data_IF_652960674347
#
_entry.id   IF_652960674347
#
_cell.length_a   1.000
_cell.length_b   1.000
_cell.length_c   1.000
_cell.angle_alpha   90.00
_cell.angle_beta   90.00
_cell.angle_gamma   90.00
#
_symmetry.space_group_name_H-M   'P 1'
#
loop_
_entity.id
_entity.type
_entity.pdbx_description
1 polymer ?
#
# COMPACT_ATOMS: atom_id res chain seq x y z
N UNK A 1 -52.45 -19.36 64.69
CA UNK A 1 -51.40 -18.39 64.41
C UNK A 1 -50.99 -17.47 65.67
N UNK A 2 -49.63 -17.40 66.30
CA UNK A 2 -49.38 -16.40 67.14
C UNK A 2 -49.37 -14.97 66.43
N UNK A 3 -50.27 -13.79 67.53
CA UNK A 3 -50.27 -12.61 66.54
C UNK A 3 -48.84 -11.90 66.41
N UNK A 4 -47.63 -12.17 67.36
CA UNK A 4 -46.35 -12.01 66.54
C UNK A 4 -45.99 -12.21 65.42
N UNK A 5 -46.03 -13.97 65.42
CA UNK A 5 -45.76 -14.27 63.70
C UNK A 5 -46.33 -13.72 62.48
N UNK A 6 -47.50 -13.59 63.12
CA UNK A 6 -48.45 -12.74 61.61
C UNK A 6 -47.53 -10.98 61.44
N UNK A 7 -47.09 -10.52 62.71
CA UNK A 7 -47.04 -9.25 62.41
C UNK A 7 -45.24 -9.13 61.62
N UNK A 8 -43.94 -10.29 62.02
CA UNK A 8 -43.23 -10.18 61.46
C UNK A 8 -43.10 -10.46 59.93
N UNK A 9 -44.46 -11.12 59.63
CA UNK A 9 -44.63 -11.58 58.21
C UNK A 9 -45.07 -10.66 57.41
N UNK A 10 -45.77 -9.87 57.73
CA UNK A 10 -46.38 -8.84 57.40
C UNK A 10 -45.04 -7.56 56.89
N UNK A 11 -44.17 -7.17 58.21
CA UNK A 11 -43.45 -6.48 58.02
C UNK A 11 -42.34 -6.82 56.49
N UNK A 12 -41.94 -8.23 56.85
CA UNK A 12 -40.78 -8.80 55.96
C UNK A 12 -41.66 -8.59 54.51
N UNK A 13 -42.97 -8.89 54.32
CA UNK A 13 -43.68 -8.39 52.58
C UNK A 13 -42.80 -7.57 52.26
N UNK A 14 -43.80 -6.41 53.40
CA UNK A 14 -43.52 -4.92 53.25
C UNK A 14 -42.03 -4.65 52.56
N UNK A 15 -41.17 -5.11 53.07
CA UNK A 15 -39.52 -4.21 52.88
C UNK A 15 -39.41 -5.10 51.72
N UNK A 16 -39.80 -6.74 51.20
CA UNK A 16 -39.54 -7.55 49.86
C UNK A 16 -40.42 -6.68 48.71
N UNK A 17 -41.94 -6.07 49.26
CA UNK A 17 -42.61 -5.67 48.33
C UNK A 17 -41.89 -3.78 47.91
N UNK A 18 -40.69 -2.93 48.81
CA UNK A 18 -40.97 -2.38 48.73
C UNK A 18 -38.64 -2.32 48.04
N UNK A 19 -38.46 -3.59 48.49
CA UNK A 19 -36.96 -4.14 47.42
C UNK A 19 -37.45 -4.26 45.65
N UNK A 20 -38.66 -4.55 45.23
CA UNK A 20 -38.94 -5.41 44.66
C UNK A 20 -39.22 -4.10 43.18
N UNK A 21 -40.16 -2.97 44.57
CA UNK A 21 -40.62 -1.91 43.59
C UNK A 21 -39.03 -0.76 43.59
N UNK A 22 -38.28 -1.12 44.34
CA UNK A 22 -36.91 -0.50 43.72
C UNK A 22 -36.55 -1.13 42.70
N UNK A 23 -36.01 -2.08 42.83
CA UNK A 23 -35.50 -3.00 41.96
C UNK A 23 -36.30 -2.71 40.68
N UNK A 24 -37.46 -3.10 40.31
CA UNK A 24 -38.56 -2.38 39.57
C UNK A 24 -37.99 -1.14 38.73
N UNK A 25 -38.48 -0.39 39.65
CA UNK A 25 -38.03 1.30 38.44
C UNK A 25 -36.73 1.58 38.41
N UNK A 26 -35.58 0.50 39.45
CA UNK A 26 -34.18 0.62 38.67
C UNK A 26 -34.17 0.06 37.01
N UNK A 27 -35.40 -1.08 36.68
CA UNK A 27 -35.36 -1.75 35.76
C UNK A 27 -36.38 -1.16 34.65
N UNK A 28 -36.86 -0.22 35.11
CA UNK A 28 -38.23 0.31 34.57
C UNK A 28 -37.66 1.23 33.10
N UNK A 29 -38.33 0.70 32.12
CA UNK A 29 -37.41 1.91 30.84
C UNK A 29 -38.30 3.48 30.50
N UNK A 30 -37.89 4.17 31.73
CA UNK A 30 -38.95 5.57 31.36
C UNK A 30 -38.17 6.55 30.62
N UNK A 31 -36.93 5.90 29.82
CA UNK A 31 -35.76 6.50 29.25
C UNK A 31 -36.86 6.30 27.58
N UNK A 32 -37.54 4.98 27.01
CA UNK A 32 -37.29 4.33 25.83
C UNK A 32 -38.28 6.19 25.24
N UNK A 33 -38.68 6.91 25.60
CA UNK A 33 -39.73 7.94 24.74
C UNK A 33 -38.89 9.35 24.78
N UNK A 34 -37.81 9.13 25.75
CA UNK A 34 -37.75 10.26 25.84
C UNK A 34 -36.36 11.30 25.40
N UNK A 35 -35.18 10.09 24.42
CA UNK A 35 -33.92 9.98 23.95
C UNK A 35 -34.13 9.52 22.49
N UNK A 36 -35.22 9.86 21.88
CA UNK A 36 -34.63 9.70 20.18
C UNK A 36 -33.86 10.76 19.54
N UNK A 37 -33.53 10.52 18.36
CA UNK A 37 -32.49 11.96 18.02
C UNK A 37 -31.02 11.54 17.76
N UNK A 38 -30.47 13.03 17.53
CA UNK A 38 -28.73 12.54 16.79
C UNK A 38 -28.08 11.91 18.70
N UNK A 39 -27.21 11.18 18.21
CA UNK A 39 -25.76 10.80 18.90
C UNK A 39 -24.95 12.11 19.35
N UNK A 40 -24.69 13.06 18.85
CA UNK A 40 -24.49 14.31 18.54
C UNK A 40 -24.70 15.28 18.45
N UNK A 41 -26.15 15.92 19.12
CA UNK A 41 -26.75 16.90 18.95
C UNK A 41 -26.05 18.36 19.10
N UNK A 42 -24.95 18.55 19.65
CA UNK A 42 -24.06 19.77 20.03
C UNK A 42 -23.40 19.38 18.61
N UNK A 43 -22.96 18.45 18.11
CA UNK A 43 -22.18 18.58 16.88
C UNK A 43 -22.29 19.69 15.28
N UNK A 44 -24.04 19.42 15.27
CA UNK A 44 -24.58 19.50 14.10
C UNK A 44 -24.14 21.38 13.85
N UNK A 45 -24.45 21.79 15.31
CA UNK A 45 -23.78 23.18 15.04
C UNK A 45 -22.66 23.95 15.28
N UNK A 46 -21.22 22.85 15.14
CA UNK A 46 -20.34 23.13 15.99
C UNK A 46 -19.32 22.29 14.98
N UNK A 47 -19.38 21.54 13.91
CA UNK A 47 -19.06 20.86 13.20
C UNK A 47 -17.91 21.47 11.98
N UNK A 48 -18.29 23.18 11.80
CA UNK A 48 -17.05 23.92 11.07
C UNK A 48 -16.04 23.98 12.16
N UNK A 49 -16.61 24.47 13.21
CA UNK A 49 -15.17 24.60 14.77
C UNK A 49 -14.52 23.33 14.90
N UNK A 50 -14.52 22.20 14.25
CA UNK A 50 -13.30 21.39 14.55
C UNK A 50 -12.24 21.35 14.10
N UNK A 51 -11.37 21.32 15.19
CA UNK A 51 -9.76 21.72 14.45
C UNK A 51 -9.22 20.10 14.98
N UNK A 52 -9.52 19.40 15.63
CA UNK A 52 -8.88 17.78 15.72
C UNK A 52 -9.45 17.16 15.87
N UNK A 53 -9.45 15.97 15.60
CA UNK A 53 -10.02 14.33 15.48
C UNK A 53 -8.95 13.17 15.83
N UNK A 54 -9.20 12.70 17.17
CA UNK A 54 -8.99 11.42 17.39
C UNK A 54 -9.42 10.33 17.43
N UNK A 55 -8.73 9.37 16.76
CA UNK A 55 -9.40 8.07 16.93
C UNK A 55 -8.70 6.74 17.50
N UNK A 56 -9.31 6.07 18.56
CA UNK A 56 -8.57 4.77 19.35
C UNK A 56 -9.20 3.58 19.02
N UNK A 57 -8.00 2.62 18.10
CA UNK A 57 -8.42 1.52 17.71
C UNK A 57 -7.64 0.42 17.63
N UNK A 58 -7.85 -0.31 18.78
CA UNK A 58 -7.06 -0.75 19.92
C UNK A 58 -5.90 -0.33 20.14
N UNK A 59 -4.40 -0.66 19.38
CA UNK A 59 -3.17 0.01 20.13
C UNK A 59 -2.83 0.96 19.27
N UNK A 60 -3.54 1.70 18.44
CA UNK A 60 -3.33 2.57 17.27
C UNK A 60 -4.18 3.48 17.60
N UNK A 61 -3.42 4.79 18.06
CA UNK A 61 -4.13 5.70 18.17
C UNK A 61 -3.63 6.95 17.28
N UNK A 62 -4.91 7.41 16.50
CA UNK A 62 -4.74 8.57 15.02
C UNK A 62 -5.27 9.74 15.76
N UNK A 63 -4.33 10.62 15.36
CA UNK A 63 -4.69 12.00 15.66
C UNK A 63 -4.19 12.67 14.26
N UNK A 64 -5.38 13.81 14.06
CA UNK A 64 -5.52 14.79 12.90
C UNK A 64 -5.56 15.97 13.56
N UNK A 65 -4.99 17.02 12.61
CA UNK A 65 -5.44 18.29 13.31
C UNK A 65 -5.53 19.52 11.82
N UNK A 66 -6.26 20.22 12.02
CA UNK A 66 -6.54 21.09 10.93
C UNK A 66 -5.29 22.79 11.16
N UNK A 67 -4.85 22.61 10.48
CA UNK A 67 -3.49 23.30 9.70
C UNK A 67 -4.24 24.47 9.20
N UNK A 68 -3.08 25.35 8.83
CA UNK A 68 -3.37 26.66 7.87
C UNK A 68 -3.45 26.37 6.64
N UNK A 69 -2.73 24.94 5.66
CA UNK A 69 -3.05 24.38 4.38
C UNK A 69 -4.25 23.28 4.58
N UNK A 70 -5.27 22.84 5.53
CA UNK A 70 -5.95 22.06 6.05
C UNK A 70 -5.45 21.08 6.71
N UNK A 71 -6.09 19.73 6.78
CA UNK A 71 -5.71 18.81 7.89
C UNK A 71 -4.37 18.05 7.38
N UNK A 72 -3.50 18.05 8.03
CA UNK A 72 -2.26 17.76 8.84
C UNK A 72 -2.51 16.03 9.62
N UNK A 73 -1.74 15.38 9.59
CA UNK A 73 -0.79 14.41 10.56
C UNK A 73 0.26 14.24 11.47
N UNK A 74 0.11 14.74 12.81
CA UNK A 74 1.42 15.62 13.32
C UNK A 74 2.07 14.03 13.46
N UNK A 75 1.77 13.04 13.52
CA UNK A 75 2.56 11.80 13.40
C UNK A 75 3.30 11.37 12.24
N UNK A 76 3.09 11.94 11.39
CA UNK A 76 3.68 11.95 9.88
C UNK A 76 4.46 13.71 9.58
N UNK A 77 5.00 14.19 10.75
CA UNK A 77 5.87 15.48 10.09
C UNK A 77 4.91 16.76 9.88
N UNK A 78 3.22 16.51 10.03
CA UNK A 78 2.83 17.29 9.69
C UNK A 78 1.78 17.39 8.07
N UNK A 79 2.07 15.91 7.46
CA UNK A 79 1.88 15.62 6.22
C UNK A 79 0.71 16.26 6.15
N UNK A 80 0.22 16.42 4.76
CA UNK A 80 -1.57 16.88 4.13
C UNK A 80 -2.30 16.13 4.23
N UNK A 81 -3.29 16.01 4.46
CA UNK A 81 -4.58 14.94 4.49
C UNK A 81 -5.57 15.19 3.20
N UNK A 82 -6.25 13.92 3.09
CA UNK A 82 -7.57 13.93 1.97
C UNK A 82 -8.46 14.73 2.55
N UNK A 83 -8.72 16.11 2.63
CA UNK A 83 -10.13 16.92 3.05
C UNK A 83 -11.52 16.41 3.29
N UNK A 84 -11.59 15.73 2.03
CA UNK A 84 -13.05 14.81 1.67
C UNK A 84 -12.80 13.72 2.52
N UNK A 85 -11.90 13.16 2.85
CA UNK A 85 -11.66 11.76 3.97
C UNK A 85 -12.52 12.39 5.58
N UNK A 86 -11.77 13.61 5.95
CA UNK A 86 -12.35 14.40 6.84
C UNK A 86 -13.81 14.48 7.16
N UNK A 87 -14.00 15.53 6.00
CA UNK A 87 -15.62 15.48 5.86
C UNK A 87 -16.38 14.70 5.62
N UNK A 88 -16.15 13.62 5.49
CA UNK A 88 -17.15 12.03 4.95
C UNK A 88 -17.24 11.69 6.36
N UNK A 89 -15.89 11.78 7.58
CA UNK A 89 -15.95 11.16 8.74
C UNK A 89 -16.63 11.95 9.18
N UNK A 90 -16.72 13.11 9.38
CA UNK A 90 -17.49 14.60 10.34
C UNK A 90 -19.02 14.28 10.35
N UNK A 91 -19.17 14.10 8.75
CA UNK A 91 -20.68 13.55 8.52
C UNK A 91 -21.49 12.41 9.37
N UNK A 92 -20.57 11.34 8.81
CA UNK A 92 -21.03 10.30 9.49
C UNK A 92 -21.47 10.11 10.88
N UNK A 93 -20.74 10.70 11.58
CA UNK A 93 -20.94 11.02 13.27
C UNK A 93 -21.46 12.39 13.49
N UNK A 94 -21.98 13.24 12.76
CA UNK A 94 -23.10 13.77 12.67
C UNK A 94 -24.29 13.34 12.51
N UNK A 95 -24.10 12.28 11.15
CA UNK A 95 -25.72 11.76 10.95
C UNK A 95 -26.22 10.90 12.00
N UNK A 96 -25.46 10.50 12.87
CA UNK A 96 -25.78 8.97 13.86
C UNK A 96 -27.16 9.57 14.70
N UNK A 97 -27.93 9.14 14.68
CA UNK A 97 -29.58 9.14 15.42
C UNK A 97 -29.71 7.83 16.43
N UNK A 98 -29.93 7.94 17.57
CA UNK A 98 -30.17 7.05 18.51
C UNK A 98 -31.38 6.21 17.73
N UNK A 99 -31.66 5.14 17.56
CA UNK A 99 -33.01 3.99 17.57
C UNK A 99 -33.34 3.35 18.55
N UNK A 100 -32.53 2.93 19.46
CA UNK A 100 -32.87 2.11 20.60
C UNK A 100 -32.44 2.23 21.93
N UNK A 101 -32.67 2.41 22.30
CA UNK A 101 -31.62 2.68 24.24
C UNK A 101 -31.45 0.38 24.41
N UNK A 102 -30.63 0.18 24.59
CA UNK A 102 -29.78 -0.63 24.88
C UNK A 102 -30.04 -1.07 26.47
N UNK A 103 -28.59 -1.23 26.59
CA UNK A 103 -27.64 -1.58 27.61
C UNK A 103 -27.22 -0.46 28.66
N UNK A 104 -27.44 -0.40 29.83
CA UNK A 104 -26.59 0.59 31.10
C UNK A 104 -25.60 -0.14 31.72
N UNK A 105 -25.53 -1.63 31.51
CA UNK A 105 -25.04 -2.42 32.58
C UNK A 105 -23.14 -2.37 31.74
N UNK A 106 -22.47 -2.23 32.48
CA UNK A 106 -21.00 -2.48 32.00
C UNK A 106 -20.53 -3.52 31.56
N UNK A 107 -20.99 -4.56 32.25
CA UNK A 107 -21.09 -6.41 32.44
C UNK A 107 -21.44 -6.40 30.66
N UNK A 108 -22.56 -5.70 30.17
CA UNK A 108 -22.66 -6.57 28.84
C UNK A 108 -21.89 -5.31 27.49
N UNK A 109 -21.04 -4.23 27.92
CA UNK A 109 -20.65 -3.52 26.75
C UNK A 109 -19.49 -4.33 25.96
N UNK A 110 -18.67 -5.88 26.40
CA UNK A 110 -18.09 -6.23 25.33
C UNK A 110 -19.09 -7.22 24.31
N UNK A 111 -19.92 -7.54 24.54
CA UNK A 111 -20.76 -8.24 23.60
C UNK A 111 -20.98 -7.23 22.56
N UNK A 112 -21.40 -5.80 22.89
CA UNK A 112 -21.73 -5.02 21.52
C UNK A 112 -20.33 -4.09 21.19
N UNK A 113 -18.95 -4.43 21.71
CA UNK A 113 -17.78 -3.90 21.88
C UNK A 113 -17.72 -2.62 21.83
N UNK A 114 -18.35 -2.08 22.76
CA UNK A 114 -18.39 -0.54 23.53
C UNK A 114 -17.86 -0.07 24.98
N UNK A 115 -17.01 -1.34 25.64
CA UNK A 115 -15.92 -1.14 26.09
C UNK A 115 -14.73 -0.06 26.11
N UNK A 116 -13.86 0.02 26.96
CA UNK A 116 -12.75 1.35 26.96
C UNK A 116 -12.53 1.29 25.71
N UNK A 117 -12.24 2.21 24.83
CA UNK A 117 -10.96 1.97 23.56
C UNK A 117 -9.81 1.99 24.51
N UNK A 118 -8.86 0.89 23.20
CA UNK A 118 -7.74 0.90 23.42
C UNK A 118 -6.88 -0.35 23.78
N UNK A 119 -5.88 -0.57 23.71
CA UNK A 119 -5.04 -2.42 24.16
C UNK A 119 -5.88 -2.97 23.14
N UNK A 120 -6.42 -4.07 23.61
CA UNK A 120 -6.99 -5.71 22.68
C UNK A 120 -8.53 -5.04 22.55
N UNK A 121 -9.11 -4.19 23.04
CA UNK A 121 -10.46 -3.78 22.66
C UNK A 121 -10.92 -3.48 21.29
N UNK A 122 -12.00 -4.17 20.89
CA UNK A 122 -12.42 -4.18 19.31
C UNK A 122 -13.58 -2.86 19.59
N UNK A 123 -13.72 -2.17 20.67
CA UNK A 123 -14.18 -0.70 20.75
C UNK A 123 -13.61 0.51 20.00
N UNK A 124 -14.21 0.96 19.20
CA UNK A 124 -13.38 2.16 18.83
C UNK A 124 -13.73 3.33 19.42
N UNK A 125 -12.85 4.16 19.72
CA UNK A 125 -13.09 5.33 20.39
C UNK A 125 -12.56 6.98 19.51
N UNK A 126 -13.81 7.85 19.55
CA UNK A 126 -13.51 8.87 18.86
C UNK A 126 -14.00 10.34 19.75
N UNK A 127 -13.02 11.23 19.30
CA UNK A 127 -12.95 12.04 20.13
C UNK A 127 -12.81 13.76 18.77
N UNK A 128 -13.85 14.40 19.02
CA UNK A 128 -13.56 15.92 18.24
C UNK A 128 -13.14 17.09 19.05
N UNK A 129 -12.49 17.59 18.55
CA UNK A 129 -11.99 19.09 19.82
C UNK A 129 -12.28 20.39 18.55
N UNK A 130 -12.70 21.22 19.28
CA UNK A 130 -12.45 22.76 19.13
C UNK A 130 -11.98 23.44 19.45
N UNK A 131 -10.52 23.90 19.63
CA UNK A 131 -9.31 24.36 19.85
C UNK A 131 -9.24 23.55 21.44
N UNK A 132 -9.28 23.60 22.72
CA UNK A 132 -8.83 22.89 23.42
C UNK A 132 -10.25 21.68 24.06
N UNK A 133 -11.13 22.50 23.66
CA UNK A 133 -12.39 21.29 24.02
C UNK A 133 -12.72 20.80 23.34
N UNK A 134 -13.16 19.47 24.38
CA UNK A 134 -13.78 18.29 23.70
C UNK A 134 -15.43 18.84 23.41
N UNK A 135 -15.56 18.20 21.84
CA UNK A 135 -16.92 18.74 21.41
C UNK A 135 -18.01 17.66 20.99
N UNK A 136 -17.25 15.91 21.14
CA UNK A 136 -17.67 14.96 20.93
C UNK A 136 -16.82 14.48 21.90
N UNK A 137 -17.20 13.05 22.24
CA UNK A 137 -16.76 12.12 22.78
C UNK A 137 -17.64 10.48 22.71
N UNK A 138 -17.28 9.62 21.33
CA UNK A 138 -18.14 8.71 21.82
C UNK A 138 -17.24 7.33 21.51
N UNK A 139 -17.88 6.18 22.01
CA UNK A 139 -17.21 4.46 21.89
C UNK A 139 -18.63 3.94 20.52
N UNK A 140 -17.36 3.94 19.67
CA UNK A 140 -18.42 3.14 18.95
C UNK A 140 -18.23 1.33 18.57
N UNK A 141 -19.02 0.67 18.93
CA UNK A 141 -18.93 -0.48 18.58
C UNK A 141 -19.14 -1.01 17.27
N UNK A 142 -19.45 -2.58 17.37
CA UNK A 142 -19.82 -3.20 16.15
C UNK A 142 -21.07 -3.04 15.26
N UNK A 143 -20.96 -3.62 13.99
CA UNK A 143 -22.43 -3.06 13.00
C UNK A 143 -23.20 -4.34 13.24
N UNK A 144 -24.50 -3.86 13.57
CA UNK A 144 -25.25 -4.72 13.16
C UNK A 144 -26.15 -4.97 11.82
N UNK A 145 -26.20 -6.59 11.33
CA UNK A 145 -26.59 -6.07 10.27
C UNK A 145 -27.73 -6.81 10.21
N UNK A 146 -28.48 -7.43 8.71
CA UNK A 146 -29.63 -7.56 8.98
C UNK A 146 -31.17 -6.46 8.69
N UNK A 147 -32.47 -7.06 9.18
CA UNK A 147 -33.53 -5.85 8.67
C UNK A 147 -33.49 -5.18 9.59
N UNK A 148 -32.50 -5.18 10.46
CA UNK A 148 -32.81 -3.52 11.56
C UNK A 148 -31.38 -3.31 11.54
N UNK A 149 -30.31 -2.90 10.45
CA UNK A 149 -29.08 -2.40 10.13
C UNK A 149 -28.70 -1.19 11.52
N UNK A 150 -27.65 -1.10 11.79
CA UNK A 150 -26.83 0.11 12.68
C UNK A 150 -25.77 -0.37 13.31
N UNK A 151 -25.56 0.41 14.13
CA UNK A 151 -24.19 0.78 14.91
C UNK A 151 -24.45 1.37 16.25
N UNK A 152 -23.72 -0.09 17.34
CA UNK A 152 -23.80 0.44 18.37
C UNK A 152 -22.32 1.53 18.99
N UNK A 153 -23.61 2.21 19.40
CA UNK A 153 -22.56 3.44 20.20
C UNK A 153 -22.87 3.38 21.72
N UNK A 154 -22.22 4.31 22.74
CA UNK A 154 -22.32 4.43 24.02
C UNK A 154 -21.21 6.11 23.58
N UNK A 155 -21.78 7.44 24.64
CA UNK A 155 -21.19 8.76 24.69
C UNK A 155 -20.47 8.27 25.67
N UNK A 156 -18.93 8.85 25.82
CA UNK A 156 -17.97 8.76 26.73
C UNK A 156 -18.33 9.14 28.22
N UNK A 157 -18.17 8.47 29.44
CA UNK A 157 -18.73 8.73 30.66
C UNK A 157 -20.13 8.64 30.76
N UNK A 158 -20.99 8.02 29.95
CA UNK A 158 -22.08 7.85 30.02
C UNK A 158 -22.50 6.14 29.82
N UNK A 159 -23.16 5.16 30.73
CA UNK A 159 -23.40 4.00 31.00
C UNK A 159 -24.22 3.70 30.35
N UNK A 160 -25.00 4.12 29.07
CA UNK A 160 -26.29 3.65 28.64
C UNK A 160 -25.69 3.95 26.75
N UNK A 161 -25.89 2.14 26.44
CA UNK A 161 -25.60 2.16 24.98
C UNK A 161 -26.86 2.52 24.04
N UNK A 162 -26.57 2.59 23.53
CA UNK A 162 -27.60 3.49 22.18
C UNK A 162 -27.26 2.18 21.20
N UNK A 163 -28.68 0.98 20.14
CA UNK A 163 -28.34 1.20 18.90
C UNK A 163 -28.66 2.40 18.17
N UNK A 164 -27.74 2.92 17.27
CA UNK A 164 -28.14 4.09 16.19
C UNK A 164 -28.05 3.77 15.01
N UNK A 165 -28.75 4.83 14.00
CA UNK A 165 -29.14 4.86 12.52
C UNK A 165 -27.86 4.71 11.77
N UNK A 166 -27.61 4.72 10.45
CA UNK A 166 -26.15 4.89 9.63
C UNK A 166 -24.91 3.77 10.08
N UNK A 167 -24.03 4.36 9.28
CA UNK A 167 -22.75 3.93 9.84
C UNK A 167 -21.91 4.49 9.88
N UNK A 168 -20.46 4.18 10.56
CA UNK A 168 -19.29 4.93 10.88
C UNK A 168 -18.10 3.97 10.43
N UNK A 169 -17.84 4.41 9.22
CA UNK A 169 -16.35 4.00 8.14
C UNK A 169 -15.37 5.02 9.00
N UNK A 170 -14.94 5.29 9.86
CA UNK A 170 -13.54 5.25 10.03
C UNK A 170 -12.43 4.75 9.68
N UNK A 171 -11.29 5.00 9.02
CA UNK A 171 -10.06 4.89 8.60
C UNK A 171 -9.13 4.30 9.64
N UNK A 172 -8.86 3.16 9.20
CA UNK A 172 -8.06 2.17 10.36
C UNK A 172 -6.64 2.54 10.41
N UNK A 173 -5.45 3.08 9.46
CA UNK A 173 -4.87 3.42 9.64
C UNK A 173 -4.57 5.20 9.65
N UNK A 174 -3.40 5.94 10.02
CA UNK A 174 -2.83 6.98 9.92
C UNK A 174 -2.72 7.24 8.53
N UNK A 175 -1.90 6.49 7.72
CA UNK A 175 -1.88 6.39 6.12
C UNK A 175 -3.29 6.79 5.35
N UNK A 176 -4.53 5.72 5.68
CA UNK A 176 -5.58 5.72 5.03
C UNK A 176 -6.46 6.98 4.99
N UNK A 177 -5.54 8.47 5.87
CA UNK A 177 -6.44 9.37 5.58
C UNK A 177 -5.57 10.38 4.34
N UNK A 178 -4.29 9.49 3.92
CA UNK A 178 -3.72 11.11 2.81
C UNK A 178 -4.12 10.19 1.63
N UNK A 179 -3.45 11.06 0.48
CA UNK A 179 -3.23 10.50 -0.49
C UNK A 179 -2.02 9.87 -0.89
N UNK A 180 -2.51 8.51 -0.95
CA UNK A 180 -1.39 6.96 -1.11
C UNK A 180 -0.72 7.41 -2.40
N UNK A 181 -0.84 7.93 -3.06
CA UNK A 181 -0.59 7.23 -4.75
C UNK A 181 0.52 9.22 -5.12
N UNK A 182 2.12 8.57 -4.86
CA UNK A 182 2.80 9.19 -5.02
C UNK A 182 3.34 10.26 -6.62
N UNK A 183 2.96 8.77 -6.95
CA UNK A 183 3.03 9.14 -8.87
C UNK A 183 2.56 7.74 -9.77
N UNK A 184 2.06 7.83 -10.91
CA UNK A 184 1.26 7.31 -11.57
C UNK A 184 1.84 7.33 -12.89
N UNK A 185 2.46 6.72 -13.37
CA UNK A 185 3.60 6.63 -14.83
C UNK A 185 3.35 5.00 -15.14
N UNK A 186 2.18 4.56 -16.08
CA UNK A 186 1.92 3.43 -17.06
C UNK A 186 3.53 3.29 -17.43
N UNK A 187 3.15 2.05 -17.30
CA UNK A 187 4.58 0.77 -18.20
C UNK A 187 4.55 1.48 -19.75
N UNK A 188 3.54 1.58 -20.22
CA UNK A 188 3.44 1.97 -21.53
C UNK A 188 4.02 3.44 -21.75
N UNK A 189 4.48 4.61 -20.64
CA UNK A 189 4.63 5.39 -20.96
C UNK A 189 6.10 6.09 -20.83
N UNK A 190 6.94 5.13 -20.20
CA UNK A 190 8.60 4.69 -20.19
C UNK A 190 9.27 4.08 -20.72
N UNK A 191 10.19 4.82 -21.77
CA UNK A 191 11.01 4.63 -22.67
C UNK A 191 12.22 3.78 -22.30
N UNK A 192 12.82 4.04 -20.73
CA UNK A 192 14.12 3.63 -20.35
C UNK A 192 14.01 3.96 -19.24
N UNK A 193 14.60 2.58 -18.39
CA UNK A 193 14.88 2.75 -17.17
C UNK A 193 16.25 2.11 -16.80
N UNK A 194 16.91 2.70 -15.91
CA UNK A 194 18.27 2.81 -15.45
C UNK A 194 18.47 2.50 -13.85
N UNK A 195 18.77 1.42 -13.55
CA UNK A 195 18.64 1.35 -11.72
C UNK A 195 20.57 1.40 -11.39
N UNK A 196 21.05 1.75 -10.75
CA UNK A 196 21.97 1.92 -9.61
C UNK A 196 22.04 1.26 -8.64
N UNK A 197 23.05 0.54 -8.42
CA UNK A 197 22.85 -0.45 -6.61
C UNK A 197 24.45 -0.48 -6.38
N UNK A 198 24.82 -0.05 -5.89
CA UNK A 198 25.98 -0.43 -5.12
C UNK A 198 26.72 0.12 -6.92
N UNK A 199 28.09 -0.81 -6.82
CA UNK A 199 28.67 -0.69 -8.48
C UNK A 199 28.04 -1.26 -9.32
N UNK A 200 26.81 -2.12 -9.30
CA UNK A 200 26.18 -2.39 -10.57
C UNK A 200 25.20 -1.75 -11.38
N UNK A 201 24.77 -1.07 -12.80
CA UNK A 201 24.03 -0.69 -13.34
C UNK A 201 23.21 -1.42 -14.05
N UNK A 202 21.76 -1.47 -13.88
CA UNK A 202 20.72 -2.02 -15.01
C UNK A 202 20.24 -1.36 -15.42
N UNK A 203 20.09 -1.70 -17.37
CA UNK A 203 19.78 -0.68 -18.01
C UNK A 203 18.63 -1.48 -18.95
N UNK A 204 17.58 -0.95 -18.53
CA UNK A 204 16.20 -1.97 -19.21
C UNK A 204 15.79 -0.89 -20.22
N UNK A 205 15.22 -1.14 -21.66
CA UNK A 205 14.68 -0.84 -22.53
C UNK A 205 13.91 -1.82 -23.40
N UNK A 206 13.24 -1.43 -23.96
CA UNK A 206 12.22 -2.17 -25.25
C UNK A 206 13.34 -2.10 -26.64
N UNK A 207 13.51 -3.19 -27.10
CA UNK A 207 14.11 -3.16 -28.55
C UNK A 207 13.54 -2.59 -29.45
N UNK A 208 13.85 -1.85 -30.23
CA UNK A 208 12.66 -1.37 -31.92
C UNK A 208 12.45 -2.42 -32.16
N UNK A 209 10.64 -2.65 -32.49
CA UNK A 209 9.52 -3.27 -32.91
C UNK A 209 9.44 -4.83 -31.98
N UNK A 210 10.02 -4.25 -31.02
CA UNK A 210 9.62 -5.55 -29.84
C UNK A 210 8.80 -5.08 -28.94
N UNK A 211 7.93 -5.51 -28.48
CA UNK A 211 6.62 -5.79 -26.92
C UNK A 211 7.44 -5.96 -25.45
N UNK A 212 8.48 -6.79 -25.63
CA UNK A 212 9.16 -7.20 -24.58
C UNK A 212 10.32 -6.32 -23.83
N UNK A 213 10.63 -6.22 -22.75
CA UNK A 213 11.86 -5.15 -22.04
C UNK A 213 12.63 -6.20 -21.69
N UNK A 214 14.34 -5.74 -22.37
CA UNK A 214 15.37 -6.40 -22.83
C UNK A 214 16.34 -5.49 -22.23
N UNK A 215 17.26 -6.32 -21.49
CA UNK A 215 18.37 -5.58 -20.94
C UNK A 215 19.27 -4.93 -22.22
N UNK A 216 19.71 -3.60 -22.19
CA UNK A 216 20.75 -3.11 -23.09
C UNK A 216 22.28 -3.28 -23.35
N UNK A 217 22.52 -3.76 -22.25
CA UNK A 217 23.93 -4.26 -21.94
C UNK A 217 23.91 -5.52 -21.59
N UNK A 218 23.82 -6.48 -22.10
CA UNK A 218 24.21 -7.89 -21.49
C UNK A 218 25.18 -8.73 -22.01
N UNK A 219 25.89 -9.07 -20.33
CA UNK A 219 27.37 -9.66 -20.35
C UNK A 219 27.35 -10.38 -21.04
N UNK A 220 28.82 -10.45 -21.92
CA UNK A 220 28.57 -11.69 -22.86
C UNK A 220 28.64 -13.28 -21.71
N UNK A 221 27.76 -14.09 -22.56
CA UNK A 221 27.25 -15.47 -21.89
C UNK A 221 26.63 -15.52 -20.47
N UNK A 222 26.20 -14.49 -20.51
CA UNK A 222 24.78 -14.55 -19.02
C UNK A 222 23.45 -14.39 -20.05
N UNK A 223 22.40 -15.69 -19.34
CA UNK A 223 21.33 -15.35 -19.60
C UNK A 223 20.40 -14.85 -18.27
N UNK A 224 19.42 -13.96 -18.33
CA UNK A 224 18.26 -13.99 -17.52
C UNK A 224 17.94 -15.09 -16.76
N UNK A 225 17.86 -15.21 -15.20
CA UNK A 225 17.07 -16.20 -14.79
C UNK A 225 16.00 -16.51 -14.84
N UNK A 226 15.41 -15.68 -15.37
CA UNK A 226 13.70 -15.63 -15.53
C UNK A 226 13.04 -14.86 -16.62
N UNK A 227 12.19 -14.91 -17.44
CA UNK A 227 11.39 -14.61 -18.50
C UNK A 227 11.00 -13.02 -18.27
N UNK A 228 10.46 -13.00 -17.16
CA UNK A 228 9.78 -11.32 -16.83
C UNK A 228 9.89 -10.91 -15.71
N UNK A 229 10.96 -10.42 -15.44
CA UNK A 229 11.53 -9.36 -14.23
C UNK A 229 11.86 -8.20 -14.47
N UNK A 230 12.17 -8.14 -15.61
CA UNK A 230 12.10 -7.05 -15.90
C UNK A 230 10.93 -5.21 -16.66
N UNK A 231 9.82 -6.17 -16.85
CA UNK A 231 8.59 -5.66 -17.41
C UNK A 231 8.08 -5.43 -15.69
N UNK A 232 8.51 -5.64 -14.59
CA UNK A 232 7.95 -5.44 -12.91
C UNK A 232 8.71 -4.06 -12.54
N UNK A 233 10.24 -4.29 -12.85
CA UNK A 233 10.89 -2.70 -12.73
C UNK A 233 10.43 -1.69 -13.27
N UNK A 234 10.10 -2.08 -15.12
CA UNK A 234 9.18 -1.35 -15.64
C UNK A 234 8.19 -0.49 -15.23
N UNK A 235 7.45 -1.45 -14.96
CA UNK A 235 6.40 -0.95 -14.41
C UNK A 235 6.27 -0.14 -12.82
N UNK A 236 6.92 -0.37 -12.14
CA UNK A 236 6.99 0.26 -10.85
C UNK A 236 6.13 1.76 -10.46
N UNK A 237 6.56 2.69 -11.19
CA UNK A 237 6.00 3.89 -11.39
C UNK A 237 4.45 3.93 -11.67
N UNK A 238 3.76 2.74 -12.11
CA UNK A 238 2.11 2.69 -12.56
C UNK A 238 1.45 2.54 -11.61
N UNK A 239 1.50 2.37 -10.66
CA UNK A 239 0.77 2.16 -9.10
C UNK A 239 1.50 2.62 -7.81
N UNK A 240 2.81 3.94 -7.80
CA UNK A 240 3.37 3.79 -6.57
C UNK A 240 2.67 4.24 -5.75
N UNK A 241 2.63 3.19 -4.15
CA UNK A 241 2.01 3.69 -2.65
C UNK A 241 2.68 3.35 -2.20
N UNK A 242 3.15 4.99 -0.82
CA UNK A 242 3.53 4.46 0.61
C UNK A 242 2.95 3.70 1.13
N UNK A 243 3.62 3.14 1.87
CA UNK A 243 3.58 3.10 3.51
C UNK A 243 3.74 3.68 4.84
N UNK A 244 4.37 4.42 4.61
CA UNK A 244 5.05 5.36 5.80
C UNK A 244 5.57 7.31 4.57
N UNK A 245 5.12 8.56 5.14
CA UNK A 245 6.09 9.47 5.63
C UNK A 245 6.27 9.96 6.11
N UNK A 246 7.59 11.05 5.85
CA UNK A 246 7.80 11.49 6.77
C UNK A 246 8.67 12.48 6.20
N UNK A 247 9.13 13.90 6.95
CA UNK A 247 9.85 15.06 6.24
C UNK A 247 10.78 14.55 6.35
N UNK A 248 11.39 15.25 4.67
CA UNK A 248 12.96 15.04 4.16
C UNK A 248 13.54 16.42 5.09
N UNK A 249 12.95 17.17 5.92
CA UNK A 249 13.74 18.22 7.03
C UNK A 249 15.08 17.68 7.61
N UNK A 250 16.28 18.10 7.34
CA UNK A 250 17.44 17.32 8.08
C UNK A 250 17.84 16.18 7.89
N UNK A 251 16.80 15.27 6.75
CA UNK A 251 17.49 14.31 6.14
C UNK A 251 18.95 14.51 5.25
N UNK A 252 20.09 13.91 5.86
CA UNK A 252 21.27 13.82 4.66
C UNK A 252 20.86 13.23 3.06
N UNK A 253 20.47 14.23 2.17
CA UNK A 253 20.56 13.87 0.94
C UNK A 253 21.85 13.70 -0.11
N UNK A 254 22.59 14.07 0.70
CA UNK A 254 24.14 13.83 -0.22
C UNK A 254 24.95 12.84 0.73
N UNK A 255 24.46 11.85 1.52
CA UNK A 255 24.89 10.39 1.90
C UNK A 255 24.62 9.54 0.16
N UNK A 256 25.20 9.05 0.10
CA UNK A 256 25.60 7.47 -1.11
C UNK A 256 24.01 6.84 -1.15
N UNK A 257 23.23 7.18 -2.30
CA UNK A 257 21.99 6.33 -2.02
C UNK A 257 22.23 4.40 -1.79
N UNK A 258 21.53 3.86 -1.79
CA UNK A 258 21.31 2.35 -1.71
C UNK A 258 21.13 2.35 -3.22
N UNK A 259 19.98 2.76 -3.58
CA UNK A 259 19.94 2.54 -5.36
C UNK A 259 19.40 3.84 -5.90
N UNK A 260 19.13 3.84 -6.71
CA UNK A 260 19.19 4.92 -7.70
C UNK A 260 18.33 4.67 -8.88
N UNK A 261 17.25 4.91 -9.25
CA UNK A 261 16.48 4.46 -9.99
C UNK A 261 15.65 5.54 -11.07
N UNK A 262 16.31 5.71 -12.34
CA UNK A 262 15.63 6.67 -13.19
C UNK A 262 14.87 6.48 -14.13
N UNK A 263 13.85 6.45 -14.06
CA UNK A 263 12.66 6.30 -15.30
C UNK A 263 12.70 7.73 -16.56
N UNK A 264 13.26 6.92 -17.58
CA UNK A 264 13.00 7.87 -18.95
C UNK A 264 10.94 7.66 -19.55
N UNK A 265 10.88 8.81 -19.37
CA UNK A 265 9.38 8.74 -20.07
C UNK A 265 9.30 8.85 -21.64
N UNK A 266 8.27 8.41 -22.30
CA UNK A 266 8.23 8.73 -23.58
C UNK A 266 7.94 10.20 -24.27
N UNK A 267 7.90 11.40 -23.04
CA UNK A 267 7.81 12.96 -23.08
C UNK A 267 9.11 13.25 -22.66
N UNK A 268 10.17 12.62 -22.82
CA UNK A 268 11.34 13.37 -22.00
C UNK A 268 11.54 13.98 -21.09
N UNK A 269 10.48 13.10 -19.71
CA UNK A 269 10.78 13.48 -18.52
C UNK A 269 11.74 12.56 -17.93
N UNK A 270 12.27 12.68 -16.75
CA UNK A 270 13.25 11.55 -16.22
C UNK A 270 12.64 12.07 -14.23
N UNK A 271 12.06 10.23 -13.98
CA UNK A 271 11.64 10.41 -12.43
C UNK A 271 12.87 9.59 -12.27
N UNK A 272 13.23 10.20 -11.13
CA UNK A 272 14.51 10.00 -10.39
C UNK A 272 13.64 9.45 -8.83
N UNK A 273 14.23 7.72 -8.46
CA UNK A 273 13.57 7.31 -7.37
C UNK A 273 15.28 7.05 -6.25
N UNK A 274 15.35 7.75 -5.02
CA UNK A 274 16.34 7.93 -4.73
C UNK A 274 16.34 7.06 -3.47
N UNK A 275 17.06 5.84 -2.63
CA UNK A 275 16.67 4.87 -1.49
C UNK A 275 17.93 5.27 -0.52
N UNK A 276 16.95 5.36 0.49
CA UNK A 276 18.31 5.41 1.95
C UNK A 276 17.85 4.44 2.65
N UNK A 277 18.55 3.47 3.11
CA UNK A 277 18.90 2.96 4.61
C UNK A 277 19.02 3.98 5.57
N UNK A 278 17.36 3.92 6.86
CA UNK A 278 17.73 4.43 7.76
C UNK A 278 16.86 3.44 9.01
N UNK A 279 17.44 3.10 9.73
CA UNK A 279 17.14 1.61 10.95
C UNK A 279 16.93 0.46 9.68
N UNK A 280 15.80 -0.08 10.07
CA UNK A 280 14.85 -1.42 9.49
C UNK A 280 14.08 -0.80 8.39
N UNK A 281 13.89 0.76 7.77
CA UNK A 281 12.87 0.61 6.71
C UNK A 281 13.97 1.65 5.50
N UNK A 282 13.62 1.52 4.37
CA UNK A 282 13.97 2.15 2.93
C UNK A 282 13.02 3.31 3.33
N UNK A 283 13.70 4.47 2.99
CA UNK A 283 13.22 6.02 2.54
C UNK A 283 13.13 6.40 1.62
N UNK A 284 12.60 6.78 0.60
CA UNK A 284 12.68 7.32 -1.06
C UNK A 284 12.31 8.40 -0.68
N UNK A 285 13.01 8.93 -1.46
CA UNK A 285 12.86 10.54 -2.61
C UNK A 285 13.27 10.44 -3.81
N UNK A 286 12.22 11.45 -4.09
CA UNK A 286 11.75 10.93 -5.48
C UNK A 286 11.92 12.73 -6.07
N UNK A 287 12.77 12.70 -7.44
CA UNK A 287 13.16 14.02 -8.55
C UNK A 287 12.69 13.84 -9.64
N UNK A 288 11.84 14.73 -10.71
CA UNK A 288 11.96 14.77 -11.73
C UNK A 288 12.65 15.52 -12.39
N UNK A 289 12.94 15.34 -13.43
CA UNK A 289 13.37 16.68 -14.59
C UNK A 289 12.82 16.51 -16.35
N UNK A 290 13.04 17.54 -17.10
CA UNK A 290 12.42 17.95 -18.07
C UNK A 290 14.33 17.46 -19.00
N UNK A 291 14.79 16.27 -19.58
CA UNK A 291 15.30 16.48 -20.57
C UNK A 291 15.48 16.19 -22.16
N UNK A 292 15.02 17.63 -23.02
CA UNK A 292 14.20 16.64 -24.47
C UNK A 292 15.73 16.45 -25.00
N UNK A 293 15.31 15.70 -25.99
CA UNK A 293 15.94 14.78 -27.33
C UNK A 293 17.09 16.48 -27.06
N UNK A 294 18.57 15.55 -27.14
CA UNK A 294 19.68 16.67 -27.71
C UNK A 294 19.11 16.75 -29.44
N UNK A 295 18.93 17.98 -29.74
CA UNK A 295 18.60 18.58 -31.11
C UNK A 295 20.08 18.19 -31.91
N UNK A 296 20.25 17.83 -32.88
CA UNK A 296 21.85 17.64 -33.64
C UNK A 296 22.46 18.71 -32.66
N UNK A 297 21.96 19.80 -33.17
CA UNK A 297 23.37 20.76 -32.34
C UNK A 297 24.13 20.34 -31.19
N UNK A 298 23.83 19.74 -29.63
CA UNK A 298 24.13 18.99 -28.94
C UNK A 298 25.34 18.25 -29.16
N UNK A 299 24.87 17.66 -30.43
CA UNK A 299 25.53 16.30 -30.71
C UNK A 299 27.28 16.61 -31.18
N UNK A 300 27.00 18.12 -32.26
CA UNK A 300 27.99 18.48 -32.71
C UNK A 300 28.91 19.20 -31.51
N UNK A 301 28.09 20.25 -31.09
CA UNK A 301 29.37 20.39 -29.83
C UNK A 301 30.26 19.69 -29.25
N UNK A 302 29.59 18.06 -29.00
CA UNK A 302 30.39 17.10 -28.17
C UNK A 302 31.35 16.60 -29.34
N UNK A 303 31.08 16.54 -30.55
CA UNK A 303 32.33 15.75 -31.74
C UNK A 303 33.06 17.22 -32.09
N UNK A 304 32.81 18.35 -31.83
CA UNK A 304 34.04 19.62 -32.15
C UNK A 304 34.84 19.44 -30.91
N UNK A 305 34.34 19.02 -30.16
CA UNK A 305 35.67 18.83 -28.96
C UNK A 305 36.64 17.53 -28.63
N UNK A 306 36.16 16.47 -29.74
CA UNK A 306 37.12 15.12 -30.09
C UNK A 306 37.46 14.94 -31.55
N UNK A 307 37.58 16.05 -32.34
CA UNK A 307 37.94 16.14 -33.82
C UNK A 307 38.62 17.58 -33.93
N UNK A 308 39.10 17.90 -32.88
CA UNK A 308 40.34 19.25 -33.14
C UNK A 308 41.56 18.59 -33.16
N UNK A 309 41.88 17.11 -32.61
CA UNK A 309 43.13 16.08 -32.81
C UNK A 309 42.89 15.48 -33.89
N UNK A 310 42.27 15.79 -35.33
CA UNK A 310 43.50 15.20 -36.30
C UNK A 310 42.54 15.93 -37.63
N UNK A 311 43.85 15.99 -38.39
CA UNK A 311 43.72 16.07 -40.37
C UNK A 311 42.64 17.07 -40.47
N UNK A 312 43.53 18.63 -40.72
CA UNK A 312 43.44 19.35 -42.28
C UNK A 312 43.45 18.47 -43.22
N UNK A 313 42.71 18.13 -44.39
CA UNK A 313 43.09 18.31 -45.37
C UNK A 313 41.58 18.04 -46.63
N UNK A 314 41.37 19.43 -47.21
CA UNK A 314 40.61 19.32 -48.15
C UNK A 314 39.07 18.95 -49.00
N UNK A 315 38.65 19.06 -49.50
CA UNK A 315 38.02 18.71 -50.94
C UNK A 315 36.47 19.22 -50.71
N UNK A 316 36.01 20.30 -51.67
CA UNK A 316 34.43 20.42 -51.91
C UNK A 316 33.50 19.74 -52.79
N UNK A 317 32.33 20.09 -52.48
CA UNK A 317 31.50 20.33 -54.26
C UNK A 317 29.93 19.83 -53.08
N UNK A 318 29.11 21.15 -53.13
CA UNK A 318 27.60 21.73 -54.37
C UNK A 318 26.81 20.22 -54.02
N UNK A 319 25.56 20.30 -54.61
CA UNK A 319 24.90 21.67 -54.60
C UNK A 319 22.92 21.22 -54.63
N UNK A 320 21.76 21.93 -53.82
CA UNK A 320 20.78 21.78 -55.10
C UNK A 320 19.69 20.14 -55.34
N UNK A 321 18.35 20.06 -55.31
CA UNK A 321 17.06 21.23 -55.46
C UNK A 321 16.16 20.33 -55.31
N UNK A 322 15.03 20.64 -54.80
CA UNK A 322 13.43 20.09 -54.80
C UNK A 322 12.63 18.76 -55.61
N UNK A 323 11.70 18.57 -55.05
CA UNK A 323 10.10 18.82 -55.24
C UNK A 323 9.13 17.65 -55.14
N UNK A 324 8.21 17.82 -54.18
CA UNK A 324 7.06 18.45 -54.40
C UNK A 324 6.52 16.91 -55.23
N UNK A 325 4.72 16.73 -54.47
CA UNK A 325 3.73 16.36 -54.96
C UNK A 325 2.88 15.54 -54.02
N UNK A 326 1.67 16.27 -53.79
CA UNK A 326 0.38 16.03 -53.17
C UNK A 326 -0.17 14.66 -53.06
N UNK A 327 -0.59 13.89 -51.72
CA UNK A 327 -2.67 14.30 -51.54
C UNK A 327 -3.03 12.90 -52.80
N UNK A 328 -3.70 11.62 -51.90
CA UNK A 328 -4.88 11.64 -51.39
C UNK A 328 -4.98 10.19 -50.78
N UNK A 329 -5.87 9.93 -50.12
CA UNK A 329 -7.06 10.24 -49.44
C UNK A 329 -7.64 9.43 -48.20
N UNK A 330 -8.10 10.02 -46.95
CA UNK A 330 -9.16 9.42 -46.25
C UNK A 330 -9.38 8.10 -45.66
N UNK A 331 -9.36 8.01 -44.68
CA UNK A 331 -10.60 7.36 -43.88
C UNK A 331 -9.88 6.82 -42.29
N UNK A 332 -10.43 7.92 -41.69
CA UNK A 332 -10.53 7.76 -40.33
C UNK A 332 -11.37 9.10 -39.79
N UNK A 333 -12.06 8.58 -39.36
CA UNK A 333 -13.63 9.23 -38.70
C UNK A 333 -13.95 8.36 -37.33
N UNK A 334 -13.83 8.62 -36.60
CA UNK A 334 -14.40 8.22 -34.96
C UNK A 334 -13.15 7.09 -34.05
N UNK A 335 -12.24 7.91 -33.71
CA UNK A 335 -11.95 7.81 -31.96
C UNK A 335 -11.87 8.84 -31.56
N UNK A 336 -12.98 9.61 -31.02
CA UNK A 336 -12.95 10.78 -30.41
C UNK A 336 -13.28 10.20 -28.24
N UNK A 337 -12.47 10.95 -27.85
CA UNK A 337 -12.44 10.80 -26.47
C UNK A 337 -11.74 10.19 -25.39
N UNK A 338 -10.97 10.38 -25.22
CA UNK A 338 -9.84 11.17 -24.23
C UNK A 338 -8.69 11.34 -24.91
N UNK A 339 -8.40 12.66 -24.94
CA UNK A 339 -7.19 13.53 -24.95
C UNK A 339 -7.49 14.32 -24.00
N UNK A 340 -6.26 13.40 -22.80
CA UNK A 340 -5.93 14.24 -21.84
C UNK A 340 -5.57 15.82 -22.39
N UNK A 341 -5.86 16.77 -21.06
CA UNK A 341 -5.47 17.64 -21.51
C UNK A 341 -3.70 17.75 -21.80
N UNK A 342 -2.99 18.16 -22.70
CA UNK A 342 -1.79 18.47 -22.98
C UNK A 342 -1.07 19.20 -22.21
N UNK A 343 -0.79 18.91 -20.63
CA UNK A 343 0.16 19.49 -19.53
C UNK A 343 1.65 19.50 -20.45
N UNK A 344 2.23 20.79 -20.51
CA UNK A 344 2.98 20.81 -20.55
C UNK A 344 4.23 20.12 -19.82
N UNK A 345 5.39 18.51 -20.73
CA UNK A 345 5.73 18.36 -19.94
C UNK A 345 7.03 18.98 -18.79
N UNK A 346 7.45 20.15 -19.02
CA UNK A 346 8.39 20.85 -18.16
C UNK A 346 7.47 21.17 -16.96
N UNK A 347 6.05 21.97 -17.15
CA UNK A 347 5.21 22.15 -15.93
C UNK A 347 4.83 20.77 -15.00
N UNK A 348 4.45 19.81 -15.47
CA UNK A 348 4.28 19.04 -14.70
C UNK A 348 5.66 18.19 -13.89
N UNK A 349 6.88 18.40 -14.49
CA UNK A 349 8.08 18.13 -13.70
C UNK A 349 8.12 19.12 -12.68
N UNK A 350 8.03 20.17 -12.68
CA UNK A 350 7.81 21.34 -11.85
C UNK A 350 6.60 21.02 -10.54
N UNK A 351 5.41 20.50 -10.88
CA UNK A 351 4.60 19.90 -10.09
C UNK A 351 5.13 18.95 -9.22
N UNK A 352 5.75 17.65 -9.51
CA UNK A 352 6.15 16.93 -9.53
C UNK A 352 6.90 17.15 -8.45
N UNK A 353 7.77 17.78 -8.66
CA UNK A 353 9.24 17.56 -7.34
C UNK A 353 8.99 18.81 -6.44
N UNK A 354 7.61 20.07 -6.57
CA UNK A 354 6.76 20.40 -5.63
C UNK A 354 6.41 19.69 -4.23
N UNK A 355 5.40 18.77 -4.93
CA UNK A 355 4.81 17.78 -3.71
C UNK A 355 5.73 16.55 -3.57
N UNK A 356 6.73 16.43 -4.41
CA UNK A 356 8.22 15.67 -3.32
C UNK A 356 9.20 16.31 -2.43
N UNK A 357 9.35 17.48 -2.81
CA UNK A 357 10.63 18.46 -2.79
C UNK A 357 10.95 17.84 -1.10
N UNK A 358 9.69 17.91 -0.04
CA UNK A 358 9.90 18.11 1.19
C UNK A 358 9.75 16.87 2.22
N UNK A 359 9.33 15.56 1.05
CA UNK A 359 9.04 14.35 2.07
C UNK A 359 9.96 13.39 1.44
N UNK A 360 10.14 12.13 2.55
CA UNK A 360 10.49 10.76 2.05
C UNK A 360 9.53 10.18 2.21
N UNK A 361 9.48 8.82 1.56
CA UNK A 361 8.07 8.04 1.47
C UNK A 361 8.91 6.46 1.43
N UNK A 362 8.43 5.78 2.51
CA UNK A 362 8.67 4.36 2.58
C UNK A 362 7.64 3.67 1.46
N UNK A 363 8.07 2.96 0.95
CA UNK A 363 7.41 1.87 0.01
C UNK A 363 7.28 0.79 0.54
N UNK A 364 5.95 -0.28 -0.17
CA UNK A 364 6.14 -2.26 0.61
C UNK A 364 8.18 -2.41 -0.46
N UNK A 365 7.74 -3.52 0.50
CA UNK A 365 9.21 -4.31 -0.08
C UNK A 365 9.26 -4.64 -1.32
N UNK A 366 8.15 -5.64 -1.37
CA UNK A 366 7.63 -6.11 -2.79
C UNK A 366 8.38 -5.00 -4.05
N UNK A 367 8.24 -3.38 -3.65
CA UNK A 367 8.50 -2.69 -4.41
C UNK A 367 9.78 -2.68 -4.01
N UNK A 368 10.65 -2.14 -3.11
CA UNK A 368 11.72 -1.85 -3.02
C UNK A 368 12.95 -2.73 -3.36
N UNK A 369 12.76 -4.18 -2.94
CA UNK A 369 13.49 -5.09 -3.29
C UNK A 369 13.61 -5.08 -5.13
N UNK A 370 12.36 -4.43 -5.75
CA UNK A 370 13.02 -4.34 -7.15
C UNK A 370 14.24 -3.59 -7.99
N UNK A 371 14.21 -2.61 -6.62
CA UNK A 371 15.15 -1.75 -7.03
C UNK A 371 16.36 -1.66 -6.57
N UNK A 372 16.60 -2.90 -5.35
CA UNK A 372 16.93 -3.72 -4.76
C UNK A 372 18.38 -4.76 -5.06
N UNK A 373 17.14 -5.36 -6.19
CA UNK A 373 17.65 -6.68 -6.89
C UNK A 373 19.16 -6.60 -7.35
N UNK A 374 20.02 -6.98 -7.42
CA UNK A 374 21.47 -6.94 -8.40
C UNK A 374 21.32 -7.73 -9.34
N UNK A 375 21.83 -7.51 -10.26
CA UNK A 375 22.05 -8.14 -11.35
C UNK A 375 22.30 -9.62 -11.58
N UNK A 376 23.48 -9.62 -10.42
CA UNK A 376 23.37 -11.38 -10.15
C UNK A 376 22.32 -12.12 -9.46
N UNK A 377 21.61 -11.47 -9.33
CA UNK A 377 20.03 -12.19 -8.52
C UNK A 377 19.15 -12.20 -9.95
N UNK A 378 19.67 -11.58 -10.64
CA UNK A 378 18.76 -11.61 -12.21
C UNK A 378 19.14 -12.83 -13.45
N UNK A 379 20.39 -13.29 -13.13
CA UNK A 379 20.91 -14.06 -14.31
C UNK A 379 20.99 -15.06 -13.88
N UNK A 380 21.57 -16.37 -14.29
CA UNK A 380 21.63 -17.53 -14.43
C UNK A 380 23.29 -17.61 -14.07
N UNK A 381 23.63 -18.47 -13.77
CA UNK A 381 24.95 -18.68 -13.08
C UNK A 381 25.45 -19.20 -14.12
N UNK A 382 26.68 -19.12 -13.86
CA UNK A 382 27.62 -19.71 -15.91
C UNK A 382 27.38 -21.06 -15.58
N UNK A 383 27.10 -21.81 -16.35
CA UNK A 383 27.10 -23.21 -16.18
C UNK A 383 28.64 -23.33 -16.08
N UNK A 384 29.17 -24.27 -14.93
CA UNK A 384 30.94 -24.86 -14.87
C UNK A 384 31.25 -24.97 -16.31
N UNK A 385 31.63 -24.67 -16.69
CA UNK A 385 32.34 -25.55 -18.05
C UNK A 385 32.99 -26.93 -17.49
N UNK A 386 32.22 -28.21 -17.72
CA UNK A 386 32.25 -29.11 -17.39
C UNK A 386 34.12 -29.45 -17.87
N UNK A 387 34.79 -29.57 -16.90
CA UNK A 387 36.08 -29.69 -17.19
C UNK A 387 36.13 -31.35 -17.57
N UNK A 388 36.73 -31.48 -18.89
CA UNK A 388 36.64 -32.57 -19.51
C UNK A 388 37.81 -33.28 -18.54
N UNK A 389 37.63 -34.25 -17.73
CA UNK A 389 38.43 -35.29 -17.27
C UNK A 389 39.14 -35.91 -18.08
N UNK A 390 40.56 -36.23 -17.80
CA UNK A 390 41.61 -36.79 -18.96
C UNK A 390 40.95 -38.22 -18.98
N UNK A 391 40.95 -38.98 -20.16
CA UNK A 391 40.71 -39.80 -20.37
C UNK A 391 41.86 -40.93 -19.92
N UNK A 392 41.69 -41.72 -18.86
CA UNK A 392 42.99 -43.02 -18.48
C UNK A 392 42.39 -43.99 -18.79
N UNK A 393 42.97 -44.54 -20.48
CA UNK A 393 43.17 -46.31 -20.25
C UNK A 393 43.72 -46.72 -19.68
N UNK A 394 43.11 -48.01 -18.91
CA UNK A 394 43.45 -49.15 -18.59
C UNK A 394 42.47 -50.51 -19.09
N UNK A 395 43.88 -51.31 -19.90
CA UNK A 395 43.69 -52.68 -20.65
C UNK A 395 44.29 -53.68 -20.16
N UNK A 396 43.47 -54.63 -20.28
CA UNK A 396 44.15 -56.09 -19.57
C UNK A 396 42.90 -57.17 -19.20
N UNK A 397 42.40 -57.78 -19.73
CA UNK A 397 42.83 -59.16 -20.68
C UNK A 397 43.00 -60.64 -19.58
N UNK A 398 42.40 -61.64 -19.72
CA UNK A 398 42.69 -62.59 -19.71
C UNK A 398 41.11 -63.19 -18.66
N UNK A 399 40.47 -64.14 -18.39
CA UNK A 399 40.43 -65.74 -19.41
C UNK A 399 39.19 -66.72 -19.09
N UNK A 400 38.75 -66.83 -20.25
CA UNK A 400 37.32 -68.26 -19.97
C UNK A 400 38.33 -69.52 -19.58
N UNK A 401 37.18 -71.17 -18.99
CA UNK A 401 36.48 -71.57 -20.04
C UNK A 401 35.33 -72.21 -18.82
N UNK A 402 34.36 -72.37 -19.65
CA UNK A 402 33.82 -73.83 -19.79
C UNK A 402 32.65 -74.76 -18.95
N UNK A 403 31.54 -74.94 -19.02
CA UNK A 403 30.84 -76.66 -19.32
C UNK A 403 29.86 -77.00 -17.73
N UNK A 404 28.75 -77.23 -18.15
CA UNK A 404 28.23 -78.80 -17.82
C UNK A 404 27.28 -78.82 -16.87
N UNK A 405 25.77 -78.69 -16.73
CA UNK A 405 24.44 -79.28 -16.71
C UNK A 405 24.11 -79.71 -15.44
N UNK A 406 22.79 -80.01 -15.69
CA UNK A 406 21.85 -80.95 -14.89
C UNK A 406 20.89 -80.93 -13.45
N UNK A 407 19.78 -81.21 -13.63
CA UNK A 407 18.94 -81.27 -12.71
C UNK A 407 18.02 -81.26 -11.73
N UNK A 408 17.05 -81.23 -11.38
CA UNK A 408 15.95 -80.99 -10.42
C UNK A 408 15.23 -80.12 -9.73
N UNK A 409 14.14 -80.13 -10.32
CA UNK A 409 12.52 -79.55 -9.78
C UNK A 409 12.40 -80.49 -8.84
N UNK A 410 12.20 -80.53 -7.70
CA UNK A 410 10.62 -80.37 -7.34
C UNK A 410 10.18 -79.33 -6.02
N UNK A 411 8.86 -78.51 -6.80
CA UNK A 411 8.08 -78.06 -5.26
C UNK A 411 7.46 -79.01 -5.14
N UNK A 412 6.97 -78.67 -3.71
CA UNK A 412 5.74 -77.87 -3.65
C UNK A 412 5.12 -77.24 -2.36
N UNK A 413 4.07 -76.48 -2.08
CA UNK A 413 3.26 -76.12 -0.73
C UNK A 413 3.74 -75.24 0.25
N UNK A 414 3.11 -73.87 0.79
CA UNK A 414 1.94 -73.82 0.54
C UNK A 414 1.98 -72.41 1.37
N UNK A 415 0.35 -71.96 0.83
CA UNK A 415 -0.43 -70.38 1.65
C UNK A 415 -0.30 -69.29 2.24
N UNK A 416 -0.84 -68.22 2.23
CA UNK A 416 -1.87 -66.92 2.50
C UNK A 416 -0.75 -66.55 3.24
N UNK A 417 -1.26 -65.04 3.05
CA UNK A 417 -2.55 -64.34 2.82
C UNK A 417 -3.11 -63.34 4.08
N UNK A 418 -3.62 -62.14 3.66
CA UNK A 418 -3.65 -60.80 3.94
C UNK A 418 -2.89 -59.61 4.29
N UNK A 419 -3.51 -58.51 2.96
CA UNK A 419 -4.58 -57.77 2.73
C UNK A 419 -4.05 -56.46 3.94
N UNK A 420 -4.49 -55.47 3.72
CA UNK A 420 -5.32 -54.32 4.13
C UNK A 420 -3.46 -53.70 5.11
N UNK A 421 -3.92 -52.42 4.87
CA UNK A 421 -4.40 -51.34 5.71
C UNK A 421 -3.46 -50.17 6.56
N UNK A 422 -3.62 -49.08 5.96
CA UNK A 422 -3.81 -47.68 6.61
C UNK A 422 -2.75 -47.01 7.45
N UNK A 423 -2.50 -46.06 7.42
CA UNK A 423 -2.08 -45.10 8.28
C UNK A 423 -1.70 -43.65 7.58
#
# INVERSE_FOLDING_TARGET
>A
MKPKTLGILAAAAVVLAAIAVAVHHADQPRAEAAALGRMAPELEKRVNDVTALEIVNGKETIRIERGEAGWLSPAHDGFPLLPERVREALIQLTRLERKQALTNRPERWPALEVDTPGGESKARGVKLFAGDEVVLDLVIGKEKWGADPGVYARRAGEDQVWLCSGRVSLPRAATDWMEKKVVQLPMNDIARVVVEHGDETLTIQKPAGETQWALAELPEGRKLKTPNPLGRIAGALGWLSFTGVRSAAGFDRDQAPLFTAAYRTMKDQIVTVRGWRDGDQIWCGLSAAYQPPATEEAAAATEEAATEENAETEGAADAEEAADADQETADQETAEEQEGEDEDPAAQVEEWNAAWADWLYSFPTTTTDLWQSSLEDQLEPLPEAEAEEPAESDAGEEAAPDQDAENGDPTPATEAGGESGNG
#
